data_IF_445081436007
#
_entry.id   IF_445081436007
#
_cell.length_a   1.000
_cell.length_b   1.000
_cell.length_c   1.000
_cell.angle_alpha   90.00
_cell.angle_beta   90.00
_cell.angle_gamma   90.00
#
_symmetry.space_group_name_H-M   'P 1'
#
loop_
_entity.id
_entity.type
_entity.pdbx_description
1 polymer ?
#
# COMPACT_ATOMS: atom_id res chain seq x y z
N UNK A 1 -38.44 9.54 10.89
CA UNK A 1 -38.77 10.63 10.03
C UNK A 1 -37.45 11.72 10.05
N UNK A 2 -37.32 11.33 8.31
CA UNK A 2 -36.37 12.18 8.51
C UNK A 2 -36.35 13.48 8.47
N UNK A 3 -35.24 14.13 8.81
CA UNK A 3 -35.45 15.86 9.31
C UNK A 3 -34.99 16.63 8.25
N UNK A 4 -36.47 17.30 8.01
CA UNK A 4 -36.65 18.47 7.19
C UNK A 4 -35.32 18.90 6.42
N UNK A 5 -34.26 19.01 7.22
CA UNK A 5 -33.23 20.00 6.78
C UNK A 5 -31.86 19.18 5.87
N UNK A 6 -32.50 17.80 5.85
CA UNK A 6 -31.51 16.76 4.96
C UNK A 6 -32.01 16.80 3.84
N UNK A 7 -33.48 17.31 3.50
CA UNK A 7 -33.84 16.92 2.06
C UNK A 7 -33.57 17.76 0.98
N UNK A 8 -32.61 17.12 0.15
CA UNK A 8 -32.25 18.16 -0.90
C UNK A 8 -33.33 18.36 -1.99
N UNK A 9 -34.08 19.60 -2.31
CA UNK A 9 -34.84 19.83 -3.40
C UNK A 9 -34.74 19.53 -4.74
N UNK A 10 -33.34 18.82 -5.23
CA UNK A 10 -33.34 18.20 -6.78
C UNK A 10 -32.37 16.59 -5.80
N UNK A 11 -33.11 15.74 -7.07
CA UNK A 11 -32.43 14.31 -7.64
C UNK A 11 -30.93 14.48 -7.72
N UNK A 12 -30.05 14.04 -7.44
CA UNK A 12 -28.32 13.91 -8.03
C UNK A 12 -28.50 12.78 -8.73
N UNK A 13 -27.76 12.47 -9.61
CA UNK A 13 -27.22 11.35 -10.61
C UNK A 13 -25.70 11.51 -10.60
N UNK A 14 -25.05 10.93 -9.91
CA UNK A 14 -23.21 10.69 -10.21
C UNK A 14 -23.10 9.61 -10.66
N UNK A 15 -21.93 9.24 -11.92
CA UNK A 15 -21.61 8.37 -12.23
C UNK A 15 -19.97 8.84 -12.38
N UNK A 16 -19.29 7.73 -11.74
CA UNK A 16 -17.64 7.78 -11.56
C UNK A 16 -16.92 6.18 -12.43
N UNK A 17 -15.54 6.49 -12.90
CA UNK A 17 -15.30 5.52 -13.42
C UNK A 17 -13.52 5.65 -12.78
N UNK A 18 -12.92 4.58 -12.80
CA UNK A 18 -11.31 4.42 -12.45
C UNK A 18 -11.05 3.68 -13.32
N UNK A 19 -9.56 3.86 -13.54
CA UNK A 19 -8.83 3.21 -14.02
C UNK A 19 -7.46 2.74 -12.86
N UNK A 20 -7.10 1.53 -12.99
CA UNK A 20 -5.66 1.67 -12.29
C UNK A 20 -4.91 -0.16 -12.70
N UNK A 21 -3.90 -0.22 -13.08
CA UNK A 21 -3.25 -0.86 -13.59
C UNK A 21 -2.54 -1.81 -12.00
N UNK A 22 -2.21 -2.59 -12.21
CA UNK A 22 -0.75 -3.54 -11.24
C UNK A 22 0.33 -4.37 -12.00
N UNK A 23 1.25 -4.51 -11.80
CA UNK A 23 2.22 -5.32 -12.04
C UNK A 23 3.06 -5.58 -11.28
N UNK A 24 3.51 -7.10 -11.21
CA UNK A 24 4.80 -7.40 -10.81
C UNK A 24 5.71 -8.24 -11.31
N UNK A 25 6.82 -7.79 -10.80
CA UNK A 25 7.84 -9.41 -11.17
C UNK A 25 8.69 -9.68 -10.31
N UNK A 26 8.94 -10.85 -9.63
CA UNK A 26 9.19 -11.51 -8.93
C UNK A 26 10.43 -12.59 -9.88
N UNK A 27 11.77 -12.64 -9.02
CA UNK A 27 12.76 -13.73 -9.21
C UNK A 27 12.88 -14.13 -7.75
N UNK A 28 13.05 -15.52 -8.03
CA UNK A 28 13.54 -16.30 -6.86
C UNK A 28 14.54 -17.30 -7.10
N UNK A 29 15.84 -17.56 -6.76
CA UNK A 29 17.10 -18.58 -6.91
C UNK A 29 17.02 -19.34 -5.17
N UNK A 30 16.78 -20.47 -5.54
CA UNK A 30 16.93 -21.66 -4.15
C UNK A 30 17.86 -22.42 -4.40
N UNK A 31 18.94 -22.77 -3.82
CA UNK A 31 19.58 -23.97 -3.93
C UNK A 31 19.63 -24.66 -2.55
N UNK A 32 19.84 -25.77 -2.77
CA UNK A 32 19.84 -27.00 -1.43
C UNK A 32 20.82 -27.71 -1.68
N UNK A 33 21.85 -28.00 -0.87
CA UNK A 33 23.16 -28.64 -0.27
C UNK A 33 22.74 -29.27 1.03
N UNK A 34 23.61 -30.95 0.91
CA UNK A 34 23.63 -31.59 1.64
C UNK A 34 25.60 -31.58 2.13
N UNK A 35 26.18 -31.34 3.22
CA UNK A 35 26.89 -31.52 3.96
C UNK A 35 27.10 -32.58 5.05
N UNK A 36 27.66 -33.92 5.17
CA UNK A 36 27.65 -34.99 5.99
C UNK A 36 25.69 -34.79 6.46
N UNK A 37 25.81 -34.34 7.50
CA UNK A 37 24.37 -34.27 8.41
C UNK A 37 23.65 -33.25 8.53
N UNK A 38 24.15 -32.21 7.93
CA UNK A 38 24.14 -30.69 7.35
C UNK A 38 23.19 -30.78 6.27
N UNK A 39 22.08 -30.24 6.75
CA UNK A 39 20.78 -29.92 5.53
C UNK A 39 20.85 -28.58 5.32
N UNK A 40 21.17 -27.52 3.84
CA UNK A 40 21.33 -25.79 4.19
C UNK A 40 20.18 -25.48 3.16
N UNK A 41 19.46 -25.39 2.80
CA UNK A 41 18.61 -24.37 2.02
C UNK A 41 18.64 -23.21 1.83
N UNK A 42 19.17 -22.48 0.84
CA UNK A 42 19.57 -21.55 0.31
C UNK A 42 18.76 -20.75 -0.19
N UNK A 43 18.00 -19.69 -0.20
CA UNK A 43 16.95 -19.00 -1.09
C UNK A 43 17.50 -17.23 -1.35
N UNK A 44 17.76 -17.05 -2.42
CA UNK A 44 17.85 -15.39 -2.92
C UNK A 44 16.26 -14.92 -3.54
N UNK A 45 15.59 -13.93 -3.65
CA UNK A 45 14.96 -13.35 -4.41
C UNK A 45 14.88 -12.02 -4.60
N UNK A 46 14.08 -11.01 -5.86
CA UNK A 46 14.01 -9.71 -5.71
C UNK A 46 11.86 -10.06 -5.99
N UNK A 47 11.62 -8.55 -5.74
CA UNK A 47 10.71 -8.42 -6.23
C UNK A 47 10.79 -6.92 -6.79
N UNK A 48 9.33 -6.67 -7.71
CA UNK A 48 9.36 -5.21 -8.26
C UNK A 48 7.96 -4.76 -8.41
N UNK A 49 7.42 -4.14 -7.65
CA UNK A 49 5.52 -3.88 -7.94
C UNK A 49 5.76 -2.49 -7.90
N UNK A 50 4.48 -2.54 -8.97
CA UNK A 50 3.86 -0.62 -9.28
C UNK A 50 2.19 -1.28 -9.01
N UNK A 51 1.47 -0.69 -8.44
CA UNK A 51 0.62 -0.51 -9.03
C UNK A 51 -0.44 1.47 -8.49
N UNK A 52 -1.52 1.50 -8.87
CA UNK A 52 -2.34 2.87 -8.33
C UNK A 52 -1.91 3.67 -9.95
N UNK A 53 -1.12 3.18 -11.15
CA UNK A 53 -1.25 3.72 -12.62
C UNK A 53 -2.25 3.63 -13.08
N UNK A 54 -2.98 4.63 -13.22
CA UNK A 54 -4.47 4.87 -13.99
C UNK A 54 -4.83 6.35 -13.84
N UNK A 55 -6.24 6.66 -14.43
CA UNK A 55 -7.36 7.53 -14.31
C UNK A 55 -8.26 7.37 -13.75
N UNK A 56 -9.33 8.36 -12.99
CA UNK A 56 -10.48 8.81 -12.48
C UNK A 56 -11.13 10.21 -13.26
N UNK A 57 -12.45 9.40 -13.58
CA UNK A 57 -13.13 9.97 -14.31
C UNK A 57 -14.30 10.36 -12.85
N UNK A 58 -14.94 11.34 -12.94
CA UNK A 58 -16.51 11.55 -12.24
C UNK A 58 -17.56 12.41 -12.70
N UNK A 59 -18.31 12.51 -13.21
CA UNK A 59 -19.25 13.26 -13.27
C UNK A 59 -20.76 13.52 -12.52
N UNK A 60 -21.05 14.63 -12.05
CA UNK A 60 -22.27 14.44 -11.65
C UNK A 60 -23.66 15.84 -12.12
N UNK A 61 -24.82 15.22 -12.30
CA UNK A 61 -25.56 16.43 -12.20
C UNK A 61 -26.52 16.04 -11.54
N UNK A 62 -27.92 17.23 -11.68
CA UNK A 62 -29.23 17.07 -10.91
C UNK A 62 -30.05 16.99 -11.85
N UNK A 63 -31.43 17.26 -11.15
CA UNK A 63 -32.33 17.31 -11.79
C UNK A 63 -32.81 16.06 -12.63
N UNK A 64 -32.96 14.90 -12.37
CA UNK A 64 -32.96 13.86 -13.14
C UNK A 64 -34.70 14.13 -13.94
N UNK A 65 -34.68 13.21 -14.88
CA UNK A 65 -35.78 13.70 -15.67
C UNK A 65 -37.05 12.41 -14.99
N UNK A 66 -36.33 11.63 -14.44
CA UNK A 66 -37.04 10.04 -14.16
C UNK A 66 -36.54 9.96 -12.35
N UNK A 67 -37.69 9.94 -11.57
CA UNK A 67 -37.81 9.50 -10.42
C UNK A 67 -37.60 8.17 -9.69
N UNK A 68 -36.86 7.49 -10.64
CA UNK A 68 -36.38 6.37 -10.46
C UNK A 68 -35.09 5.88 -10.60
N UNK A 69 -34.24 4.57 -9.93
CA UNK A 69 -33.12 4.57 -9.66
C UNK A 69 -32.68 3.32 -11.17
N UNK A 70 -33.83 3.16 -11.69
CA UNK A 70 -33.39 2.40 -13.02
C UNK A 70 -33.01 2.96 -13.83
N UNK A 71 -33.23 4.60 -13.94
CA UNK A 71 -33.01 5.48 -15.05
C UNK A 71 -32.36 6.59 -14.96
N UNK A 72 -31.47 6.34 -13.71
CA UNK A 72 -30.61 7.38 -12.86
C UNK A 72 -29.19 7.26 -13.63
N UNK A 73 -29.43 7.80 -14.61
CA UNK A 73 -27.91 7.76 -15.66
C UNK A 73 -27.99 9.07 -16.15
N UNK A 74 -26.32 9.92 -16.08
CA UNK A 74 -25.99 11.26 -16.09
C UNK A 74 -27.18 11.52 -17.84
N UNK A 75 -27.04 10.78 -18.83
CA UNK A 75 -28.06 11.11 -20.20
C UNK A 75 -29.32 11.29 -19.97
N UNK A 76 -30.09 10.97 -18.72
CA UNK A 76 -31.13 11.58 -18.28
C UNK A 76 -31.45 12.72 -17.05
N UNK A 77 -30.64 13.22 -17.21
CA UNK A 77 -30.71 14.45 -16.56
C UNK A 77 -30.96 15.62 -17.05
N UNK A 78 -31.67 16.60 -16.87
CA UNK A 78 -32.13 17.88 -17.41
C UNK A 78 -30.54 19.00 -17.95
N UNK A 79 -30.89 19.20 -18.89
CA UNK A 79 -29.73 19.98 -19.77
C UNK A 79 -29.95 21.32 -19.52
N UNK A 80 -30.76 22.05 -18.42
CA UNK A 80 -31.67 22.96 -18.49
C UNK A 80 -30.21 24.09 -17.98
N UNK A 81 -29.85 25.43 -17.94
CA UNK A 81 -29.05 26.15 -17.61
C UNK A 81 -28.69 26.73 -15.94
N UNK A 82 -29.77 25.85 -15.33
CA UNK A 82 -30.15 25.98 -13.73
C UNK A 82 -29.63 24.36 -13.59
N UNK A 83 -29.27 23.04 -14.02
CA UNK A 83 -28.60 22.28 -13.73
C UNK A 83 -27.06 22.66 -13.39
N UNK A 84 -26.85 22.35 -11.82
CA UNK A 84 -25.50 22.13 -11.59
C UNK A 84 -24.41 20.81 -11.99
N UNK A 85 -23.82 21.00 -13.55
CA UNK A 85 -22.96 19.98 -13.70
C UNK A 85 -21.22 19.75 -13.09
N UNK A 86 -21.04 18.76 -12.52
CA UNK A 86 -19.48 18.69 -12.20
C UNK A 86 -19.03 17.63 -12.58
N UNK A 87 -17.68 18.21 -13.58
CA UNK A 87 -17.08 16.99 -13.97
C UNK A 87 -15.64 17.21 -13.70
N UNK A 88 -15.16 15.95 -12.89
CA UNK A 88 -13.82 15.87 -12.32
C UNK A 88 -13.09 14.72 -12.70
N UNK A 89 -11.61 14.94 -12.88
CA UNK A 89 -10.65 13.67 -13.56
C UNK A 89 -9.28 14.31 -13.48
N UNK A 90 -9.00 13.18 -12.56
CA UNK A 90 -7.28 12.88 -11.92
C UNK A 90 -6.62 11.92 -12.50
N UNK A 91 -5.45 11.92 -12.82
CA UNK A 91 -4.55 11.29 -12.67
C UNK A 91 -4.81 10.10 -10.89
N UNK A 92 -4.44 8.66 -11.45
CA UNK A 92 -4.21 8.16 -10.05
C UNK A 92 -2.38 8.19 -9.22
N UNK A 93 -2.49 8.19 -7.96
CA UNK A 93 -1.26 8.26 -7.58
C UNK A 93 -0.03 6.88 -7.62
N UNK A 94 0.59 6.98 -8.70
CA UNK A 94 1.80 5.93 -8.55
C UNK A 94 2.25 5.17 -7.28
N UNK A 95 2.04 4.30 -6.74
CA UNK A 95 2.96 3.60 -5.72
C UNK A 95 4.12 2.70 -6.68
N UNK A 96 5.39 2.32 -6.22
CA UNK A 96 6.30 1.47 -6.07
C UNK A 96 6.56 0.51 -4.82
N UNK A 97 7.20 -0.27 -4.96
CA UNK A 97 8.01 -1.24 -3.77
C UNK A 97 9.20 -2.10 -5.09
N UNK A 98 10.10 -1.78 -4.52
CA UNK A 98 11.33 -2.94 -4.41
C UNK A 98 11.89 -4.11 -3.60
N UNK A 99 11.95 -5.06 -3.67
CA UNK A 99 11.69 -5.88 -2.27
C UNK A 99 13.14 -6.77 -2.45
N UNK A 100 14.14 -6.96 -2.08
CA UNK A 100 14.91 -8.06 -1.83
C UNK A 100 14.87 -9.10 -0.56
N UNK A 101 14.72 -9.99 -0.69
CA UNK A 101 14.77 -11.39 -0.11
C UNK A 101 16.27 -12.06 0.35
N UNK A 102 16.61 -12.88 1.34
CA UNK A 102 17.78 -14.07 1.39
C UNK A 102 17.31 -14.68 2.64
N UNK A 103 17.02 -15.61 2.57
CA UNK A 103 17.03 -16.72 3.41
C UNK A 103 18.06 -18.29 3.27
N UNK A 104 18.26 -18.69 4.79
CA UNK A 104 18.83 -20.08 4.69
C UNK A 104 18.30 -20.34 5.52
N UNK A 105 17.87 -21.82 5.49
CA UNK A 105 17.59 -22.93 6.26
C UNK A 105 18.96 -23.77 6.63
N UNK A 106 19.30 -24.03 7.57
CA UNK A 106 19.83 -25.03 8.54
C UNK A 106 19.35 -26.35 9.03
N UNK A 107 19.03 -27.20 8.73
CA UNK A 107 18.93 -28.68 9.35
C UNK A 107 20.24 -29.46 9.96
N UNK A 108 20.33 -29.90 11.33
CA UNK A 108 21.59 -31.22 11.38
C UNK A 108 20.44 -32.20 12.13
N UNK A 109 21.04 -33.01 11.82
CA UNK A 109 20.66 -34.43 12.44
C UNK A 109 19.70 -34.69 12.29
N UNK A 110 18.70 -34.23 11.90
CA UNK A 110 17.24 -33.74 12.25
C UNK A 110 16.81 -33.28 13.48
N UNK A 111 17.57 -33.29 14.46
CA UNK A 111 17.39 -32.58 16.02
C UNK A 111 17.14 -31.48 15.98
N UNK A 112 18.59 -30.51 15.16
CA UNK A 112 18.32 -28.94 15.50
C UNK A 112 17.79 -28.55 14.05
N UNK A 113 17.36 -27.30 14.15
CA UNK A 113 16.59 -26.57 12.88
C UNK A 113 17.22 -24.92 13.38
N UNK A 114 17.38 -24.59 12.22
CA UNK A 114 17.60 -22.81 12.23
C UNK A 114 17.60 -22.18 10.88
N UNK A 115 16.72 -20.99 11.25
CA UNK A 115 16.65 -20.14 9.76
C UNK A 115 17.03 -19.01 10.35
N UNK A 116 17.35 -18.33 9.27
CA UNK A 116 18.00 -17.23 9.14
C UNK A 116 17.16 -16.13 8.01
N UNK A 117 16.59 -15.18 8.04
CA UNK A 117 15.88 -14.30 6.79
C UNK A 117 16.34 -12.83 6.66
N UNK A 118 16.77 -12.16 5.83
CA UNK A 118 16.93 -11.21 6.10
C UNK A 118 15.76 -10.13 4.31
N UNK A 119 15.68 -9.58 4.97
CA UNK A 119 14.92 -8.68 3.51
C UNK A 119 14.58 -7.11 3.68
N UNK A 120 14.78 -6.90 2.97
CA UNK A 120 14.83 -5.26 2.53
C UNK A 120 14.05 -4.84 1.46
N UNK A 121 13.23 -3.59 1.68
CA UNK A 121 11.89 -3.30 1.35
C UNK A 121 12.19 -2.12 1.22
N UNK A 122 12.24 -1.10 -0.25
CA UNK A 122 12.17 0.10 -0.94
C UNK A 122 10.71 0.34 -1.04
N UNK A 123 10.41 1.39 -0.68
CA UNK A 123 8.74 1.81 -0.73
C UNK A 123 9.06 3.41 -1.82
N UNK A 124 8.09 3.78 -2.35
CA UNK A 124 8.40 5.29 -3.19
C UNK A 124 7.52 5.97 -2.71
N UNK A 125 6.58 5.11 -0.97
CA UNK A 125 5.91 6.26 -0.61
C UNK A 125 6.64 6.85 0.50
N UNK A 126 8.11 6.41 0.60
CA UNK A 126 9.00 7.59 1.58
C UNK A 126 9.70 8.18 0.76
N UNK A 127 10.33 9.39 1.18
CA UNK A 127 11.02 10.63 0.74
C UNK A 127 12.57 10.03 -0.03
N UNK A 128 13.07 10.62 -0.36
CA UNK A 128 14.16 10.40 -1.01
C UNK A 128 14.97 9.81 0.25
N UNK A 129 16.53 8.82 0.13
CA UNK A 129 17.22 8.94 1.36
C UNK A 129 16.43 7.86 2.90
N UNK A 130 15.32 7.63 2.61
CA UNK A 130 14.17 7.19 3.43
C UNK A 130 14.08 5.50 3.16
N UNK A 131 13.51 5.34 1.74
CA UNK A 131 12.83 4.56 1.51
C UNK A 131 13.11 3.15 1.67
N UNK A 132 14.09 2.72 2.79
CA UNK A 132 14.81 1.58 2.70
C UNK A 132 14.63 0.96 3.92
N UNK A 133 14.28 -0.01 3.86
CA UNK A 133 13.34 -0.77 5.41
C UNK A 133 14.70 -1.95 5.12
N UNK A 134 14.99 -2.32 6.40
CA UNK A 134 15.69 -3.55 6.81
C UNK A 134 14.82 -4.93 7.55
N UNK A 135 14.72 -5.64 7.58
CA UNK A 135 13.56 -6.28 8.26
C UNK A 135 14.33 -7.98 8.46
N UNK A 136 15.08 -8.03 9.13
CA UNK A 136 16.08 -9.45 9.86
C UNK A 136 14.87 -10.38 10.97
N UNK A 137 15.04 -11.33 10.50
CA UNK A 137 14.28 -12.39 11.78
C UNK A 137 15.32 -13.82 11.71
N UNK A 138 14.88 -14.32 12.52
CA UNK A 138 15.51 -15.68 12.92
C UNK A 138 14.89 -16.42 13.81
N UNK A 139 14.78 -18.16 13.38
CA UNK A 139 14.11 -19.18 14.81
C UNK A 139 14.82 -20.22 14.61
N UNK A 140 14.53 -20.48 15.84
CA UNK A 140 15.48 -22.14 16.10
C UNK A 140 14.66 -22.92 16.67
N UNK A 141 15.06 -24.56 16.34
CA UNK A 141 13.97 -25.21 16.74
C UNK A 141 14.93 -26.44 17.22
N UNK A 142 14.32 -27.36 18.39
CA UNK A 142 14.95 -28.25 18.65
C UNK A 142 14.16 -29.61 18.59
N UNK A 143 14.29 -30.59 17.92
CA UNK A 143 13.35 -31.60 18.08
C UNK A 143 13.57 -32.75 19.38
N UNK A 144 13.26 -32.59 19.98
CA UNK A 144 13.67 -33.75 21.27
C UNK A 144 14.04 -34.95 21.65
N UNK A 145 12.47 -35.35 21.05
CA UNK A 145 11.99 -36.87 20.75
C UNK A 145 13.39 -37.55 19.88
N UNK A 146 14.41 -36.34 18.76
CA UNK A 146 15.17 -37.19 18.37
C UNK A 146 16.68 -37.26 18.54
N UNK A 147 16.66 -37.07 20.30
CA UNK A 147 17.65 -37.02 20.92
C UNK A 147 17.64 -38.69 21.79
N UNK A 148 19.15 -38.88 21.87
CA UNK A 148 19.08 -40.17 21.97
C UNK A 148 18.67 -40.10 23.94
N UNK A 149 19.17 -39.13 24.64
CA UNK A 149 18.83 -39.29 25.97
C UNK A 149 17.14 -39.43 26.32
N UNK A 150 16.09 -38.81 25.38
CA UNK A 150 14.85 -39.17 24.91
C UNK A 150 14.40 -40.40 24.83
N UNK A 151 14.99 -41.20 23.95
CA UNK A 151 14.83 -42.73 23.70
C UNK A 151 15.39 -43.27 24.84
N UNK A 152 16.25 -43.09 25.42
CA UNK A 152 16.73 -44.06 26.93
C UNK A 152 16.04 -44.10 27.87
N UNK A 153 14.77 -42.71 27.62
CA UNK A 153 13.90 -43.05 28.81
C UNK A 153 12.33 -43.42 28.55
N UNK A 154 12.54 -44.15 27.37
CA UNK A 154 11.84 -45.17 27.11
C UNK A 154 9.80 -44.19 26.99
N UNK A 155 10.34 -42.79 26.50
CA UNK A 155 8.55 -42.03 26.51
C UNK A 155 8.51 -42.25 25.54
N UNK A 156 8.82 -42.53 24.27
CA UNK A 156 8.19 -42.74 22.86
C UNK A 156 7.33 -43.66 22.85
N UNK A 157 7.01 -44.72 23.93
CA UNK A 157 5.67 -45.16 23.43
C UNK A 157 4.59 -44.11 23.91
N UNK A 158 4.98 -43.27 24.47
CA UNK A 158 3.46 -41.65 24.93
C UNK A 158 3.62 -40.57 24.52
N UNK A 159 4.74 -40.39 23.83
CA UNK A 159 5.29 -38.78 22.77
C UNK A 159 5.81 -39.20 21.56
N UNK A 160 4.95 -38.86 20.86
CA UNK A 160 5.61 -39.40 19.43
C UNK A 160 6.68 -38.25 18.60
N UNK A 161 6.42 -36.94 19.45
CA UNK A 161 7.00 -35.93 18.73
C UNK A 161 6.66 -34.47 19.78
N UNK A 162 8.01 -34.53 19.97
CA UNK A 162 8.39 -33.24 21.29
C UNK A 162 9.39 -32.18 20.18
N UNK A 163 8.89 -30.70 19.84
CA UNK A 163 9.54 -30.01 19.24
C UNK A 163 9.74 -28.59 20.07
N UNK A 164 10.67 -27.96 20.13
CA UNK A 164 10.86 -26.51 20.86
C UNK A 164 11.05 -25.72 19.67
N UNK A 165 10.22 -24.35 19.91
CA UNK A 165 10.55 -23.43 18.91
C UNK A 165 10.76 -22.46 19.54
N UNK A 166 11.86 -21.65 19.37
CA UNK A 166 11.85 -20.05 19.44
C UNK A 166 12.05 -19.35 17.91
N UNK A 167 11.43 -17.93 17.89
CA UNK A 167 11.74 -16.88 16.73
C UNK A 167 11.21 -15.72 17.11
N UNK A 168 12.10 -14.44 16.55
CA UNK A 168 12.39 -13.75 16.72
C UNK A 168 12.75 -12.52 15.35
N UNK A 169 11.71 -12.04 14.97
CA UNK A 169 11.63 -11.06 14.09
C UNK A 169 11.04 -9.42 14.14
N UNK A 170 11.68 -8.62 12.78
CA UNK A 170 11.38 -7.38 12.87
C UNK A 170 10.56 -7.24 11.69
N UNK A 171 9.29 -6.38 11.71
CA UNK A 171 8.23 -6.48 10.34
C UNK A 171 8.21 -4.72 10.22
N UNK A 172 8.66 -4.33 8.92
CA UNK A 172 7.89 -3.42 8.48
C UNK A 172 6.61 -2.78 8.51
N UNK A 173 6.13 -1.82 8.42
CA UNK A 173 4.79 -0.76 8.15
C UNK A 173 5.13 0.28 7.07
N UNK A 174 4.27 -0.13 5.81
CA UNK A 174 4.63 1.02 4.64
C UNK A 174 2.52 1.97 4.27
N UNK A 175 2.06 0.99 5.45
CA UNK A 175 0.39 1.86 5.32
C UNK A 175 -0.11 3.48 5.94
N UNK A 176 0.76 3.91 5.30
CA UNK A 176 0.76 5.04 5.45
C UNK A 176 0.23 6.60 4.20
N UNK A 177 -0.26 7.29 4.21
CA UNK A 177 -0.55 8.32 3.29
C UNK A 177 0.29 8.59 2.26
N UNK A 178 0.42 8.10 1.00
CA UNK A 178 1.53 8.42 0.34
C UNK A 178 2.18 10.09 0.00
N UNK A 179 3.82 10.23 -0.05
CA UNK A 179 3.89 12.06 -0.22
C UNK A 179 3.34 12.58 1.07
N UNK A 180 3.30 12.25 2.06
CA UNK A 180 3.46 13.32 3.05
C UNK A 180 4.70 14.36 3.29
N UNK A 181 5.54 13.80 2.46
CA UNK A 181 6.96 14.41 2.81
C UNK A 181 6.96 15.52 1.90
N UNK A 182 6.03 15.91 0.89
CA UNK A 182 5.85 17.08 0.25
C UNK A 182 5.15 18.00 0.65
N UNK A 183 5.71 19.56 0.84
CA UNK A 183 4.69 20.77 0.46
C UNK A 183 3.69 20.69 -0.61
N UNK A 184 2.76 20.84 -0.07
CA UNK A 184 1.56 20.76 -1.08
C UNK A 184 1.22 21.95 -1.33
N UNK A 185 0.91 22.83 -2.55
CA UNK A 185 0.85 23.97 -2.85
C UNK A 185 -1.05 24.12 -3.47
N UNK A 186 -2.10 24.66 -2.91
CA UNK A 186 -2.91 24.31 -3.43
C UNK A 186 -3.60 25.51 -3.76
N UNK A 187 -3.64 25.27 -5.24
CA UNK A 187 -4.43 26.54 -6.01
C UNK A 187 -6.03 26.94 -5.51
N UNK A 188 -6.42 27.80 -5.04
CA UNK A 188 -7.58 28.18 -4.82
C UNK A 188 -8.21 29.94 -5.51
N UNK A 189 -9.37 29.52 -6.35
CA UNK A 189 -10.11 30.45 -6.83
C UNK A 189 -10.75 31.50 -6.00
N UNK A 190 -10.66 31.18 -4.97
CA UNK A 190 -11.13 32.16 -3.80
C UNK A 190 -10.36 33.22 -3.55
N UNK A 191 -10.73 34.27 -2.50
CA UNK A 191 -10.05 35.55 -2.13
C UNK A 191 -8.83 34.77 -1.29
N UNK A 192 -7.90 35.68 -1.47
CA UNK A 192 -6.21 35.37 -1.66
C UNK A 192 -5.44 34.86 -2.10
N UNK A 193 -5.68 34.69 -3.17
CA UNK A 193 -4.88 34.57 -4.19
C UNK A 193 -3.53 35.90 -4.67
N UNK A 194 -2.39 35.27 -5.22
CA UNK A 194 -1.17 36.41 -5.64
C UNK A 194 -1.43 36.32 -7.17
N UNK A 195 -1.40 37.53 -7.58
CA UNK A 195 -0.83 37.29 -9.45
C UNK A 195 0.23 37.31 -9.49
N UNK A 196 1.00 36.65 -10.91
CA UNK A 196 2.35 36.22 -11.34
C UNK A 196 2.11 37.05 -12.44
N UNK A 197 2.51 38.59 -12.92
CA UNK A 197 2.41 38.86 -14.34
C UNK A 197 1.65 40.42 -14.08
N UNK A 198 1.48 41.31 -15.52
CA UNK A 198 1.24 42.32 -15.66
C UNK A 198 -0.18 41.99 -15.88
N UNK A 199 -1.56 42.32 -15.16
CA UNK A 199 -2.65 41.82 -15.57
C UNK A 199 -3.35 43.50 -16.18
N UNK A 200 -3.36 43.11 -17.61
CA UNK A 200 -3.91 44.26 -19.07
C UNK A 200 -4.68 43.52 -19.12
N UNK A 201 -5.36 42.22 -19.10
CA UNK A 201 -6.72 41.44 -19.67
C UNK A 201 -6.87 40.82 -18.36
N UNK A 202 -8.57 41.23 -18.50
CA UNK A 202 -9.48 40.88 -16.87
C UNK A 202 -9.88 39.51 -17.56
N UNK A 203 -10.21 38.70 -18.42
CA UNK A 203 -10.64 37.45 -18.75
C UNK A 203 -9.52 36.41 -18.50
N UNK A 204 -7.90 36.53 -18.24
CA UNK A 204 -7.08 35.42 -17.84
C UNK A 204 -6.47 35.77 -16.33
N UNK A 205 -7.58 36.55 -15.32
CA UNK A 205 -7.39 36.78 -13.67
C UNK A 205 -7.11 34.98 -13.33
N UNK A 206 -6.58 33.85 -13.78
CA UNK A 206 -5.89 33.05 -12.91
C UNK A 206 -5.81 33.49 -11.42
N UNK A 207 -6.58 33.55 -10.45
CA UNK A 207 -6.18 33.85 -9.26
C UNK A 207 -5.73 32.61 -8.66
N UNK A 208 -4.13 32.34 -8.03
CA UNK A 208 -3.42 31.27 -7.43
C UNK A 208 -3.42 31.85 -6.08
N UNK A 209 -3.92 31.12 -5.62
CA UNK A 209 -3.31 31.24 -3.87
C UNK A 209 -2.72 30.31 -3.44
N UNK A 210 -1.31 30.27 -2.67
CA UNK A 210 -0.40 29.43 -2.57
C UNK A 210 -0.98 28.87 -1.02
N UNK A 211 -1.58 28.19 -1.05
CA UNK A 211 -1.35 27.80 0.94
C UNK A 211 -0.61 26.23 1.09
N UNK A 212 0.46 26.43 1.57
CA UNK A 212 1.22 25.56 2.32
C UNK A 212 0.77 24.65 3.42
N UNK A 213 0.39 23.56 3.24
CA UNK A 213 -0.68 22.93 3.71
C UNK A 213 0.16 21.98 5.08
N UNK A 214 1.40 21.46 4.75
CA UNK A 214 2.09 20.80 5.12
C UNK A 214 3.65 21.33 5.26
N UNK A 215 4.00 21.31 6.40
CA UNK A 215 5.42 20.90 6.75
C UNK A 215 6.08 19.77 6.66
N UNK A 216 6.93 19.15 5.50
CA UNK A 216 7.04 18.23 5.46
C UNK A 216 7.63 17.27 6.63
N UNK A 217 6.72 15.84 7.02
CA UNK A 217 7.12 15.02 8.25
C UNK A 217 8.05 14.51 7.12
N UNK A 218 8.78 14.24 8.02
CA UNK A 218 10.19 12.64 6.90
C UNK A 218 9.71 11.53 7.82
N UNK A 219 9.25 11.06 7.13
CA UNK A 219 8.53 9.64 7.41
C UNK A 219 9.39 8.43 6.71
N UNK A 220 10.28 7.86 7.80
CA UNK A 220 10.84 6.81 7.46
C UNK A 220 10.58 5.71 7.61
N UNK A 221 10.12 4.30 6.67
CA UNK A 221 10.34 3.26 7.00
C UNK A 221 10.88 2.33 8.21
N UNK A 222 9.78 2.43 9.13
CA UNK A 222 9.90 2.21 10.55
C UNK A 222 9.85 0.71 10.97
N UNK A 223 10.53 -0.34 11.48
CA UNK A 223 10.22 -1.58 11.93
C UNK A 223 9.36 -1.42 13.24
N UNK A 224 8.59 -2.65 13.30
CA UNK A 224 7.41 -2.61 14.88
C UNK A 224 7.66 -4.24 15.31
#
# INVERSE_FOLDING_TARGET
DLDATAKREMDQVSQSMSLSNRWSWENTACYSFNINEHQIDALVGSSLEKWGYGESLSASNVDSNFGDLEHAYLSNVSTTPSSMSSISGSPSQMNSIASFVARSNWIWKEKYLASATMRADGSSVFARGYRWGYFPSASAGWVITNEDFFKGLGLDSVLDFLKLRASWGQNGNCNVTGFQYLSLVTSNNGYGGYVFGDVIDKREIGSYAYKLTNSGQHLRAQSV
#
